data_IF_101035591013
#
_entry.id   IF_101035591013
#
_cell.length_a   1.000
_cell.length_b   1.000
_cell.length_c   1.000
_cell.angle_alpha   90.00
_cell.angle_beta   90.00
_cell.angle_gamma   90.00
#
_symmetry.space_group_name_H-M   'P 1'
#
loop_
_entity.id
_entity.type
_entity.pdbx_description
1 polymer ?
#
# COMPACT_ATOMS: atom_id res chain seq x y z
N UNK A 1 -10.47 4.16 2.75
CA UNK A 1 -10.08 4.42 1.86
C UNK A 1 -9.05 2.81 1.24
N UNK A 2 -9.17 2.78 0.02
CA UNK A 2 -8.20 1.30 -0.21
C UNK A 2 -7.35 2.10 -1.29
N UNK A 3 -6.18 1.07 -1.04
CA UNK A 3 -5.11 1.96 -2.30
C UNK A 3 -4.72 0.65 -3.03
N UNK A 4 -4.80 0.54 -4.34
CA UNK A 4 -4.63 -0.33 -4.89
C UNK A 4 -3.28 -1.19 -5.43
N UNK A 5 -2.75 0.15 -6.30
CA UNK A 5 -1.39 -0.01 -6.88
C UNK A 5 -0.82 1.49 -5.97
N UNK A 6 0.78 1.46 -5.86
CA UNK A 6 1.24 2.87 -5.85
C UNK A 6 2.91 2.19 -6.15
N UNK A 7 3.65 2.88 -7.13
CA UNK A 7 4.39 2.51 -7.36
C UNK A 7 5.53 3.93 -7.58
N UNK A 8 6.83 3.74 -7.50
CA UNK A 8 8.17 4.85 -8.22
C UNK A 8 8.52 4.45 -9.17
N UNK A 9 9.42 5.17 -9.96
CA UNK A 9 9.72 4.43 -11.10
C UNK A 9 11.05 4.11 -10.31
N UNK A 10 12.02 2.69 -11.13
CA UNK A 10 13.32 2.66 -10.72
C UNK A 10 14.45 3.57 -10.49
N UNK A 11 14.83 4.19 -11.46
CA UNK A 11 15.41 5.15 -11.25
C UNK A 11 15.42 6.34 -10.20
N UNK A 12 13.88 6.57 -9.71
CA UNK A 12 13.76 7.67 -8.66
C UNK A 12 13.27 7.17 -7.24
N UNK A 13 13.88 5.94 -7.20
CA UNK A 13 13.61 5.02 -5.87
C UNK A 13 14.40 6.05 -4.84
N UNK A 14 14.00 5.73 -3.44
CA UNK A 14 14.59 6.15 -2.68
C UNK A 14 14.70 7.49 -2.11
N UNK A 15 14.26 8.57 -3.04
CA UNK A 15 13.98 9.48 -3.25
C UNK A 15 12.90 9.93 -2.18
N UNK A 16 12.18 9.25 -1.38
CA UNK A 16 11.31 10.03 -0.57
C UNK A 16 9.79 10.18 -1.39
N UNK A 17 9.79 10.02 -2.71
CA UNK A 17 8.39 9.96 -3.42
C UNK A 17 7.15 8.80 -2.69
N UNK A 18 7.86 7.30 -2.43
CA UNK A 18 6.48 6.74 -1.96
C UNK A 18 5.85 7.49 -0.64
N UNK A 19 6.64 8.04 0.32
CA UNK A 19 6.21 8.60 1.31
C UNK A 19 5.11 9.87 1.15
N UNK A 20 6.20 11.05 0.20
CA UNK A 20 5.33 11.52 -0.37
C UNK A 20 3.97 11.94 -0.83
N UNK A 21 3.81 10.78 -1.57
CA UNK A 21 2.39 10.39 -2.55
C UNK A 21 1.33 9.88 -1.18
N UNK A 22 1.61 9.10 -0.40
CA UNK A 22 1.21 8.36 0.87
C UNK A 22 0.57 9.49 2.01
N UNK A 23 0.88 10.34 2.26
CA UNK A 23 1.24 11.65 3.35
C UNK A 23 -0.12 12.61 2.24
N UNK A 24 0.07 12.24 1.02
CA UNK A 24 -1.09 13.24 0.57
C UNK A 24 -2.30 12.35 0.14
N UNK A 25 -2.45 11.24 -0.01
CA UNK A 25 -3.82 10.23 0.18
C UNK A 25 -4.22 10.50 1.38
N UNK A 26 -3.36 10.17 2.56
CA UNK A 26 -4.03 10.42 3.94
C UNK A 26 -4.41 12.04 4.47
N UNK A 27 -3.85 12.67 3.84
CA UNK A 27 -4.74 14.22 4.09
C UNK A 27 -5.66 14.16 3.53
N UNK A 28 -6.21 13.63 2.44
CA UNK A 28 -7.24 13.94 1.16
C UNK A 28 -8.19 12.66 1.93
N UNK A 29 -8.12 11.80 2.48
CA UNK A 29 -8.94 10.40 2.70
C UNK A 29 -9.58 11.59 4.52
N UNK A 30 -8.64 11.50 5.23
CA UNK A 30 -8.88 12.94 6.43
C UNK A 30 -10.23 13.78 6.48
N UNK A 31 -9.71 14.60 5.10
CA UNK A 31 -10.50 15.87 4.64
C UNK A 31 -11.89 15.02 4.26
N UNK A 32 -11.63 13.70 4.14
CA UNK A 32 -13.27 13.13 3.64
C UNK A 32 -14.33 12.81 4.44
N UNK A 33 -13.19 12.63 5.72
CA UNK A 33 -13.71 11.79 7.30
C UNK A 33 -13.43 10.41 7.17
N UNK A 34 -12.92 10.08 6.16
CA UNK A 34 -12.39 8.36 5.97
C UNK A 34 -11.45 7.86 7.13
N UNK A 35 -11.56 6.95 7.96
CA UNK A 35 -11.03 6.83 9.18
C UNK A 35 -10.07 6.08 9.18
N UNK A 36 -9.73 5.08 8.13
CA UNK A 36 -9.00 3.99 7.80
C UNK A 36 -8.47 3.97 6.41
N UNK A 37 -7.26 3.22 6.23
CA UNK A 37 -6.71 2.90 4.45
C UNK A 37 -6.34 1.44 4.76
N UNK A 38 -6.96 0.49 4.10
CA UNK A 38 -6.51 -0.92 3.54
C UNK A 38 -5.61 -0.90 2.81
N UNK A 39 -4.75 -2.00 2.46
CA UNK A 39 -3.86 -2.01 0.76
C UNK A 39 -3.44 -3.53 1.47
N UNK A 40 -3.35 -4.42 0.23
CA UNK A 40 -2.96 -5.34 0.05
C UNK A 40 -1.36 -5.88 -0.42
N UNK A 41 -0.50 -6.32 0.00
CA UNK A 41 1.11 -6.52 -0.19
C UNK A 41 1.48 -7.68 -0.44
N UNK A 42 1.97 -8.42 -1.56
CA UNK A 42 2.38 -10.10 -1.40
C UNK A 42 3.42 -10.16 -0.08
N UNK A 43 2.90 -10.88 0.70
CA UNK A 43 3.74 -11.72 1.76
C UNK A 43 4.93 -12.01 1.46
N UNK A 44 5.52 -12.58 0.48
CA UNK A 44 6.76 -12.36 -0.33
C UNK A 44 7.83 -11.02 -0.47
N UNK A 45 6.85 -9.76 -0.51
CA UNK A 45 7.41 -8.58 -0.59
C UNK A 45 8.00 -7.96 0.63
N UNK A 46 9.16 -8.33 1.02
CA UNK A 46 9.46 -7.47 2.19
C UNK A 46 9.89 -6.16 2.51
N UNK A 47 10.05 -5.77 1.30
CA UNK A 47 10.52 -4.36 0.92
C UNK A 47 9.84 -3.73 1.10
N UNK A 48 8.55 -3.67 0.36
CA UNK A 48 6.93 -3.43 0.66
C UNK A 48 6.47 -3.44 1.99
N UNK A 49 6.66 -3.96 2.70
CA UNK A 49 6.24 -4.57 4.03
C UNK A 49 6.96 -3.37 4.60
N UNK A 50 8.13 -3.70 4.85
CA UNK A 50 9.09 -2.63 5.68
C UNK A 50 8.65 -1.05 5.28
N UNK A 51 8.65 -1.00 4.03
CA UNK A 51 7.94 0.44 3.86
C UNK A 51 6.86 1.22 4.48
N UNK A 52 5.97 -0.14 4.33
CA UNK A 52 4.78 0.56 4.91
C UNK A 52 4.45 0.67 6.26
N UNK A 53 5.68 -0.67 7.39
CA UNK A 53 5.85 -0.49 8.19
C UNK A 53 6.42 0.77 8.91
N UNK A 54 7.53 1.65 8.10
CA UNK A 54 7.74 2.88 8.33
C UNK A 54 7.47 4.04 7.92
N UNK A 55 6.08 3.87 7.65
CA UNK A 55 4.96 5.18 7.75
C UNK A 55 3.95 5.05 8.36
N UNK A 56 4.05 4.23 9.22
CA UNK A 56 2.64 4.08 10.10
C UNK A 56 1.97 2.94 10.22
N UNK A 57 2.00 2.19 8.99
CA UNK A 57 0.81 1.35 8.95
C UNK A 57 1.34 -0.04 9.58
N UNK A 58 0.09 -0.94 10.14
CA UNK A 58 0.14 -1.83 10.36
C UNK A 58 -0.56 -3.20 10.07
N UNK A 59 -0.15 -4.48 10.15
CA UNK A 59 -0.54 -5.59 9.35
C UNK A 59 -1.62 -5.84 10.40
N UNK A 60 -3.35 -5.96 9.62
CA UNK A 60 -4.37 -6.70 10.24
C UNK A 60 -4.41 -8.05 10.46
N UNK A 61 -4.92 -8.67 11.35
CA UNK A 61 -5.04 -10.06 10.92
C UNK A 61 -6.26 -10.51 10.93
N UNK A 62 -6.00 -10.58 8.77
CA UNK A 62 -6.95 -10.97 8.37
C UNK A 62 -6.24 -11.85 7.00
N UNK A 63 -7.56 -12.51 6.55
CA UNK A 63 -7.54 -13.66 5.31
C UNK A 63 -7.45 -12.65 4.17
N UNK A 64 -6.74 -12.58 3.24
CA UNK A 64 -7.08 -12.37 1.63
C UNK A 64 -7.53 -13.24 0.92
N UNK A 65 -8.79 -13.16 0.11
CA UNK A 65 -9.27 -14.22 -0.55
C UNK A 65 -9.42 -14.15 -1.82
N UNK A 66 -9.12 -14.54 -2.62
CA UNK A 66 -8.99 -14.36 -4.17
C UNK A 66 -9.32 -15.57 -5.19
N UNK A 67 -9.93 -15.56 -5.89
CA UNK A 67 -9.95 -16.82 -7.06
C UNK A 67 -9.76 -16.68 -8.50
N UNK A 68 -8.79 -17.72 -9.04
CA UNK A 68 -8.25 -17.21 -10.09
C UNK A 68 -9.46 -17.87 -11.05
N UNK A 69 -10.19 -16.95 -12.05
CA UNK A 69 -11.06 -17.66 -13.46
C UNK A 69 -10.06 -18.06 -14.79
N UNK A 70 -8.42 -16.99 -14.50
CA UNK A 70 -8.35 -17.19 -16.09
C UNK A 70 -6.86 -18.13 -15.61
N UNK A 71 -6.06 -18.73 -15.90
CA UNK A 71 -4.48 -19.65 -15.48
C UNK A 71 -3.78 -18.79 -15.62
N UNK A 72 -2.75 -18.38 -15.10
CA UNK A 72 -1.40 -18.25 -15.80
C UNK A 72 -0.86 -18.86 -16.31
N UNK A 73 -0.42 -18.69 -17.57
CA UNK A 73 0.53 -19.96 -18.42
C UNK A 73 1.66 -20.48 -17.99
#
# INVERSE_FOLDING_TARGET
GWINYLAVDPDFRRGGYGRFMMDAVEEKLLAQGCPKINLQVRTSNTEVIEFYESIGYTQDDVVSFGKRLIPDN
#
